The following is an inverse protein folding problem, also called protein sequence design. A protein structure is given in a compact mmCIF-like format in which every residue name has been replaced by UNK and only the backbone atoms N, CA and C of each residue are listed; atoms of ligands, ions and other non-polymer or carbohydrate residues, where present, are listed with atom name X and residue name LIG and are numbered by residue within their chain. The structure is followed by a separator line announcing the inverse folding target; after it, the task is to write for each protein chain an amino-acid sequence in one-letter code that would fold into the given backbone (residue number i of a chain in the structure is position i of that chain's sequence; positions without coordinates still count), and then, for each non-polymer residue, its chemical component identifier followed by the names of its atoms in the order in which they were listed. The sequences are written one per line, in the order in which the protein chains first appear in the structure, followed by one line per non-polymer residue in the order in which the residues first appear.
data_IF_294457433994
#
_entry.id   IF_294457433994
#
_cell.length_a   1.000
_cell.length_b   1.000
_cell.length_c   1.000
_cell.angle_alpha   90.00
_cell.angle_beta   90.00
_cell.angle_gamma   90.00
#
_symmetry.space_group_name_H-M   'P 1'
#
loop_
_entity.id
_entity.type
_entity.pdbx_description
1 polymer ?
#
# COMPACT_ATOMS: atom_id res chain seq x y z
N UNK A 1 -33.30 1.91 31.83
CA UNK A 1 -32.05 2.26 32.03
C UNK A 1 -31.61 2.40 30.87
N UNK A 2 -32.24 3.38 29.85
CA UNK A 2 -31.94 4.06 29.02
C UNK A 2 -30.72 4.13 28.11
N UNK A 3 -30.12 3.45 27.54
CA UNK A 3 -28.53 3.81 27.46
C UNK A 3 -28.52 4.73 26.23
N UNK A 4 -28.02 5.82 26.39
CA UNK A 4 -28.15 7.08 25.67
C UNK A 4 -26.67 6.94 24.84
N UNK A 5 -26.67 5.93 24.00
CA UNK A 5 -25.96 6.29 22.99
C UNK A 5 -25.69 7.69 21.62
N UNK A 6 -24.43 8.08 22.73
CA UNK A 6 -24.58 9.77 21.46
C UNK A 6 -24.23 9.19 20.22
N UNK A 7 -24.66 9.38 19.72
CA UNK A 7 -24.11 9.18 18.29
C UNK A 7 -22.99 10.29 17.61
N UNK A 8 -21.66 9.45 17.65
CA UNK A 8 -20.64 10.85 16.72
C UNK A 8 -20.72 10.65 15.39
N UNK A 9 -20.85 11.87 15.03
CA UNK A 9 -20.56 12.11 13.57
C UNK A 9 -19.32 11.53 13.06
N UNK A 10 -19.86 10.43 12.07
CA UNK A 10 -18.30 9.55 11.33
C UNK A 10 -17.24 10.44 10.74
N UNK A 11 -17.71 11.32 10.25
CA UNK A 11 -16.71 12.72 9.86
C UNK A 11 -15.59 13.24 11.05
N UNK A 12 -16.13 13.20 12.34
CA UNK A 12 -14.83 13.41 13.42
C UNK A 12 -14.36 12.65 13.55
N UNK A 13 -14.66 11.06 13.58
CA UNK A 13 -13.80 10.42 13.47
C UNK A 13 -13.10 9.71 12.65
N UNK A 14 -13.26 10.00 11.48
CA UNK A 14 -12.14 10.04 10.37
C UNK A 14 -11.27 10.48 9.69
N UNK A 15 -9.94 10.00 9.96
CA UNK A 15 -8.91 10.63 9.84
C UNK A 15 -8.65 11.31 8.59
N UNK A 16 -9.06 10.77 7.58
CA UNK A 16 -8.28 11.10 6.31
C UNK A 16 -9.32 12.71 5.87
N UNK A 17 -8.47 13.73 5.65
CA UNK A 17 -9.13 14.73 5.04
C UNK A 17 -9.63 14.81 3.41
N UNK A 18 -9.04 14.68 2.97
CA UNK A 18 -8.89 14.54 1.14
C UNK A 18 -7.96 13.22 0.43
N UNK A 19 -8.76 12.82 -0.32
CA UNK A 19 -7.93 12.11 -1.37
C UNK A 19 -7.43 13.27 -2.67
N UNK A 20 -6.16 13.41 -3.14
CA UNK A 20 -6.29 14.42 -4.25
C UNK A 20 -4.95 13.57 -5.27
N UNK A 21 -5.04 13.52 -6.49
CA UNK A 21 -3.94 13.14 -7.30
C UNK A 21 -3.06 12.38 -6.62
N UNK A 22 -3.69 10.94 -6.73
CA UNK A 22 -3.07 10.06 -5.96
C UNK A 22 -2.57 9.56 -4.47
N UNK A 23 -2.70 11.43 -3.49
CA UNK A 23 -2.22 11.25 -2.55
C UNK A 23 -3.27 11.54 -1.35
N UNK A 24 -3.33 10.71 -0.39
CA UNK A 24 -3.77 10.54 0.92
C UNK A 24 -3.17 12.17 1.97
N UNK A 25 -4.34 12.76 2.16
CA UNK A 25 -4.13 13.88 3.08
C UNK A 25 -5.22 14.10 4.73
N UNK A 26 -4.11 13.43 5.39
CA UNK A 26 -5.00 13.69 7.14
C UNK A 26 -5.27 14.70 7.42
N UNK A 27 -6.38 14.68 8.07
CA UNK A 27 -6.93 15.83 9.41
C UNK A 27 -5.88 16.85 9.81
N UNK A 28 -4.73 15.50 10.28
CA UNK A 28 -3.59 16.23 11.24
C UNK A 28 -2.48 17.18 10.16
N UNK A 29 -2.82 16.81 8.84
CA UNK A 29 -1.66 17.41 7.89
C UNK A 29 -0.68 16.21 7.21
N UNK A 30 -0.95 15.38 7.93
CA UNK A 30 0.28 14.36 7.37
C UNK A 30 0.12 13.93 5.99
N UNK A 31 0.80 13.52 5.45
CA UNK A 31 0.94 13.05 3.77
C UNK A 31 0.95 11.49 3.01
N UNK A 32 0.24 10.54 2.34
CA UNK A 32 0.48 9.43 2.68
C UNK A 32 0.65 9.43 0.58
N UNK A 33 1.40 8.73 0.44
CA UNK A 33 1.53 7.86 -0.75
C UNK A 33 1.62 6.56 -0.29
N UNK A 34 0.65 5.73 -1.42
CA UNK A 34 0.50 4.37 -1.71
C UNK A 34 0.82 3.92 -3.21
N UNK A 35 1.73 2.54 -2.76
CA UNK A 35 1.51 1.68 -4.17
C UNK A 35 1.02 -0.08 -4.12
N UNK A 36 1.10 -0.63 -4.99
CA UNK A 36 0.07 -1.40 -5.32
C UNK A 36 2.32 -2.33 -5.88
N UNK A 37 2.86 -3.19 -5.06
CA UNK A 37 3.63 -3.71 -5.40
C UNK A 37 3.90 -4.82 -6.34
N UNK A 38 4.31 -5.32 -7.10
CA UNK A 38 4.14 -6.21 -8.24
C UNK A 38 5.23 -7.31 -7.75
N UNK A 39 5.14 -8.40 -6.88
CA UNK A 39 6.34 -9.07 -6.97
C UNK A 39 6.63 -10.41 -7.79
N UNK A 40 7.09 -11.05 -7.70
CA UNK A 40 7.88 -12.28 -8.59
C UNK A 40 7.11 -13.21 -7.78
N UNK A 41 6.78 -14.19 -8.56
CA UNK A 41 6.49 -15.38 -8.02
C UNK A 41 7.61 -16.41 -6.84
N UNK A 42 6.79 -16.45 -5.96
CA UNK A 42 7.86 -16.70 -4.55
C UNK A 42 8.93 -18.12 -5.08
N UNK A 43 7.96 -18.84 -5.55
CA UNK A 43 8.58 -20.24 -5.75
C UNK A 43 10.00 -19.75 -6.95
N UNK A 44 10.66 -19.34 -7.74
CA UNK A 44 11.08 -18.31 -8.93
C UNK A 44 12.40 -17.77 -8.03
N UNK A 45 12.16 -17.42 -7.14
CA UNK A 45 12.89 -16.87 -6.61
C UNK A 45 14.54 -17.58 -5.46
N UNK A 46 15.58 -17.37 -5.82
CA UNK A 46 16.42 -17.72 -5.16
C UNK A 46 16.75 -17.32 -3.55
N UNK A 47 17.54 -17.76 -2.76
CA UNK A 47 17.76 -17.07 -1.38
C UNK A 47 18.56 -16.52 -1.62
N UNK A 48 19.29 -15.92 -2.75
CA UNK A 48 20.56 -14.47 -2.80
C UNK A 48 19.52 -13.59 -3.20
N UNK A 49 18.32 -13.62 -4.24
CA UNK A 49 17.54 -12.76 -4.85
C UNK A 49 16.59 -12.24 -3.42
N UNK A 50 16.07 -13.10 -2.91
CA UNK A 50 15.33 -12.43 -1.61
C UNK A 50 16.29 -11.59 -0.22
N UNK A 51 17.52 -12.09 -0.39
CA UNK A 51 18.64 -11.18 0.27
C UNK A 51 18.50 -9.53 -0.06
N UNK A 52 19.13 -9.89 -1.66
CA UNK A 52 19.05 -8.87 -2.62
C UNK A 52 18.06 -7.73 -2.54
N UNK A 53 16.56 -8.37 -2.65
CA UNK A 53 15.87 -7.48 -2.32
C UNK A 53 15.29 -6.75 -0.68
N UNK A 54 15.85 -7.75 0.15
CA UNK A 54 15.30 -7.22 1.39
C UNK A 54 16.96 -6.20 1.87
N UNK A 55 17.45 -5.98 1.06
CA UNK A 55 18.67 -4.89 1.47
C UNK A 55 18.29 -3.93 1.08
N UNK A 56 17.78 -3.98 -0.72
CA UNK A 56 17.22 -3.24 -1.25
C UNK A 56 16.28 -2.25 -0.66
N UNK A 57 15.35 -2.77 -0.23
CA UNK A 57 14.61 -2.70 0.70
C UNK A 57 15.05 -1.66 1.85
N UNK A 58 15.75 -2.37 3.17
CA UNK A 58 16.45 -1.78 4.15
C UNK A 58 16.82 -0.56 3.45
N UNK A 59 17.94 -0.12 2.32
CA UNK A 59 19.07 0.84 1.71
C UNK A 59 17.93 2.02 1.67
N UNK A 60 16.50 1.35 1.09
CA UNK A 60 15.21 2.94 0.41
C UNK A 60 14.74 3.43 2.11
N UNK A 61 14.19 2.55 2.86
CA UNK A 61 14.27 2.54 4.31
C UNK A 61 15.03 3.65 4.57
N UNK A 62 16.11 3.15 4.87
CA UNK A 62 17.34 3.82 5.89
C UNK A 62 17.51 5.40 5.24
N UNK A 63 17.28 5.45 3.79
CA UNK A 63 17.19 6.57 3.19
C UNK A 63 16.42 8.05 2.99
N UNK A 64 15.46 7.00 4.09
CA UNK A 64 13.95 8.14 4.41
C UNK A 64 14.38 8.90 5.39
N UNK A 65 14.46 10.04 5.62
CA UNK A 65 14.24 10.70 7.03
C UNK A 65 13.55 10.60 8.36
N UNK A 66 14.09 11.17 9.66
CA UNK A 66 13.07 10.44 10.51
C UNK A 66 11.75 10.71 10.25
N UNK A 67 10.87 11.69 9.56
CA UNK A 67 9.58 11.81 9.72
C UNK A 67 9.04 11.52 8.48
N UNK A 68 9.50 9.69 8.12
CA UNK A 68 8.68 9.30 7.34
C UNK A 68 8.23 7.69 8.19
N UNK A 69 7.40 7.42 7.64
CA UNK A 69 6.43 5.86 8.37
C UNK A 69 6.28 5.07 7.25
N UNK A 70 7.23 3.99 7.17
CA UNK A 70 6.46 2.89 5.55
C UNK A 70 5.61 2.14 6.76
N UNK A 71 4.69 1.86 5.94
CA UNK A 71 3.84 0.62 6.04
C UNK A 71 3.66 0.00 4.99
N UNK A 72 4.49 -1.79 5.28
CA UNK A 72 4.34 -2.67 4.26
C UNK A 72 2.78 -3.59 4.89
N UNK A 73 1.74 -3.55 3.36
CA UNK A 73 0.58 -4.71 3.49
C UNK A 73 0.47 -5.60 2.69
N UNK A 74 0.68 -6.78 3.21
CA UNK A 74 0.50 -7.91 2.63
C UNK A 74 -1.17 -8.78 2.84
N UNK A 75 -1.64 -9.21 1.70
CA UNK A 75 -2.92 -9.45 1.32
C UNK A 75 -2.60 -11.09 1.00
N UNK A 76 -3.34 -12.08 1.50
CA UNK A 76 -3.47 -13.60 0.89
C UNK A 76 -4.84 -13.58 0.94
N UNK A 77 -5.11 -13.55 -0.73
CA UNK A 77 -6.72 -13.71 -1.04
C UNK A 77 -6.86 -15.20 -1.54
N UNK A 78 -7.72 -15.76 -1.52
CA UNK A 78 -8.21 -17.35 -1.74
C UNK A 78 -8.78 -17.13 -2.77
N UNK A 79 -8.69 -17.52 -4.17
CA UNK A 79 -9.07 -16.98 -5.40
C UNK A 79 -8.89 -18.56 -5.81
N UNK A 80 -9.86 -19.07 -6.96
CA UNK A 80 -9.90 -19.98 -8.56
C UNK A 80 -9.03 -19.74 -9.38
N UNK A 81 -8.33 -20.67 -9.50
CA UNK A 81 -7.32 -20.54 -10.64
C UNK A 81 -8.53 -21.13 -12.20
N UNK A 82 -8.48 -19.76 -13.13
CA UNK A 82 -8.89 -19.98 -14.29
C UNK A 82 -8.51 -19.85 -15.33
N UNK A 83 -8.11 -21.15 -16.12
CA UNK A 83 -7.55 -21.56 -17.22
C UNK A 83 -7.72 -20.66 -18.59
N UNK A 84 -6.39 -19.85 -18.83
CA UNK A 84 -6.41 -19.38 -20.23
C UNK A 84 -5.48 -20.11 -21.12
N UNK A 85 -6.95 -20.44 -22.61
CA UNK A 85 -6.48 -21.13 -23.62
C UNK A 85 -5.19 -21.03 -23.66
N UNK A 86 -3.85 -22.07 -23.94
CA UNK A 86 -2.85 -22.01 -24.55
C UNK A 86 -2.83 -22.80 -25.90
N UNK A 87 -1.84 -22.13 -26.58
CA UNK A 87 -1.64 -22.63 -28.09
C UNK A 87 -0.82 -24.23 -28.26
N UNK A 88 -0.26 -24.45 -27.32
CA UNK A 88 0.56 -25.82 -26.83
C UNK A 88 -0.23 -26.59 -26.15
N UNK A 89 -0.32 -27.84 -26.49
CA UNK A 89 -1.24 -29.12 -26.61
C UNK A 89 -0.71 -29.45 -25.00
N UNK A 90 0.58 -29.57 -24.47
CA UNK A 90 0.75 -29.76 -22.93
C UNK A 90 0.41 -28.61 -22.34
N UNK A 91 0.71 -27.52 -22.68
CA UNK A 91 0.58 -25.96 -22.06
C UNK A 91 -1.34 -26.29 -21.21
N UNK A 92 -1.88 -26.09 -22.97
CA UNK A 92 -3.63 -26.50 -22.87
C UNK A 92 -3.99 -27.67 -21.52
N UNK A 93 -3.35 -28.78 -21.57
CA UNK A 93 -3.18 -29.71 -20.54
C UNK A 93 -3.20 -29.58 -19.01
N UNK A 94 -2.31 -28.53 -19.25
CA UNK A 94 -1.54 -28.28 -17.57
C UNK A 94 -2.84 -27.07 -16.89
N UNK A 95 -2.93 -26.31 -17.79
CA UNK A 95 -3.88 -25.12 -17.45
C UNK A 95 -5.36 -25.63 -17.26
N UNK A 96 -5.79 -26.75 -18.14
CA UNK A 96 -7.29 -27.19 -17.57
C UNK A 96 -6.66 -28.38 -16.22
N UNK A 97 -5.42 -28.73 -16.09
CA UNK A 97 -5.33 -29.41 -14.92
C UNK A 97 -5.40 -28.58 -13.71
N UNK A 98 -5.12 -27.53 -13.69
CA UNK A 98 -5.35 -26.35 -12.35
C UNK A 98 -6.79 -25.63 -12.21
N UNK A 99 -7.75 -25.67 -13.54
CA UNK A 99 -9.05 -25.17 -13.60
C UNK A 99 -9.75 -25.46 -12.45
N UNK A 100 -10.51 -24.23 -12.07
CA UNK A 100 -11.45 -24.56 -11.24
C UNK A 100 -10.74 -24.88 -9.43
N UNK A 101 -9.42 -24.75 -9.46
CA UNK A 101 -8.40 -24.89 -8.13
C UNK A 101 -8.41 -23.96 -7.29
N UNK A 102 -8.32 -23.87 -6.10
CA UNK A 102 -8.47 -23.29 -4.85
C UNK A 102 -6.80 -22.63 -4.57
N UNK A 103 -6.43 -21.58 -5.47
CA UNK A 103 -5.07 -21.07 -4.67
C UNK A 103 -4.74 -19.48 -3.89
N UNK A 104 -4.17 -19.25 -3.40
CA UNK A 104 -3.77 -18.11 -3.02
C UNK A 104 -3.00 -17.31 -3.48
N UNK A 105 -3.63 -16.08 -4.22
CA UNK A 105 -2.82 -14.90 -4.48
C UNK A 105 -2.34 -13.94 -3.33
N UNK A 106 -1.17 -13.72 -3.46
CA UNK A 106 -0.36 -12.43 -2.87
C UNK A 106 -0.19 -11.12 -3.19
N UNK A 107 -0.89 -10.49 -3.02
CA UNK A 107 -0.93 -9.14 -3.06
C UNK A 107 -0.26 -8.23 -1.88
N UNK A 108 0.71 -7.36 -2.58
CA UNK A 108 1.59 -6.06 -1.80
C UNK A 108 0.98 -4.96 -1.70
N UNK A 109 1.14 -4.51 -0.57
CA UNK A 109 0.62 -2.87 -1.16
C UNK A 109 2.00 -1.97 -0.12
N UNK A 110 2.24 -1.12 -0.56
CA UNK A 110 3.21 -0.31 -0.01
C UNK A 110 2.85 1.31 0.65
N UNK A 111 2.76 1.62 1.76
CA UNK A 111 2.29 3.56 2.26
C UNK A 111 3.83 4.20 2.59
N UNK A 112 3.92 4.80 1.99
CA UNK A 112 4.66 5.69 2.56
C UNK A 112 4.11 7.40 3.59
N UNK A 113 4.24 7.35 4.40
CA UNK A 113 3.86 8.46 5.45
C UNK A 113 4.72 9.29 5.92
N UNK A 114 4.24 10.82 5.02
CA UNK A 114 5.58 11.76 5.96
C UNK A 114 4.83 12.30 6.94
N UNK A 115 5.32 12.15 8.15
CA UNK A 115 4.75 12.91 9.31
C UNK A 115 4.83 14.34 9.52
N UNK A 116 4.42 15.46 9.48
CA UNK A 116 4.96 16.78 10.33
C UNK A 116 5.37 16.72 11.28
N UNK A 117 6.64 17.08 12.29
CA UNK A 117 7.00 17.21 13.43
C UNK A 117 6.12 18.33 13.76
N UNK A 118 5.42 17.90 15.15
CA UNK A 118 4.98 18.99 16.04
C UNK A 118 5.92 19.57 16.29
N UNK A 119 6.26 20.94 15.12
CA UNK A 119 6.45 22.28 15.62
C UNK A 119 5.57 22.98 16.24
N UNK A 120 6.04 23.45 17.41
CA UNK A 120 5.44 24.55 18.34
C UNK A 120 4.56 25.53 17.34
N UNK A 121 3.38 25.17 17.61
CA UNK A 121 2.33 26.53 17.35
C UNK A 121 2.59 27.60 16.48
N UNK A 122 2.67 27.44 15.19
CA UNK A 122 2.79 28.62 13.98
C UNK A 122 1.45 28.07 13.38
N UNK A 123 0.42 28.49 12.70
CA UNK A 123 -0.72 28.36 11.85
C UNK A 123 -0.14 27.97 10.93
N UNK A 124 -0.21 26.56 10.28
CA UNK A 124 0.13 26.34 8.64
C UNK A 124 -0.86 27.45 7.53
N UNK A 125 -0.31 28.61 7.26
CA UNK A 125 -1.33 29.25 6.24
C UNK A 125 -1.25 28.37 4.95
N UNK A 126 -2.61 28.29 4.26
CA UNK A 126 -3.09 27.27 3.02
C UNK A 126 -2.16 27.66 2.13
N UNK A 127 -1.29 28.67 1.84
CA UNK A 127 -0.34 28.93 0.42
C UNK A 127 0.62 28.73 0.22
N UNK A 128 1.22 27.71 1.92
CA UNK A 128 2.36 26.89 1.32
C UNK A 128 2.63 25.45 0.77
N UNK A 129 1.29 24.78 0.59
CA UNK A 129 1.39 23.55 0.79
C UNK A 129 1.10 22.88 -0.77
N UNK A 130 0.75 24.00 -1.68
CA UNK A 130 0.93 23.71 -3.03
C UNK A 130 2.25 23.70 -3.61
N UNK A 131 3.37 24.23 -3.26
CA UNK A 131 4.99 24.22 -3.43
C UNK A 131 5.43 23.03 -3.71
N UNK A 132 4.93 22.47 -2.96
CA UNK A 132 5.78 20.87 -2.29
C UNK A 132 5.37 19.38 -3.51
N UNK A 133 4.17 20.15 -4.22
CA UNK A 133 3.54 19.07 -5.11
C UNK A 133 4.10 19.17 -6.24
N UNK A 134 4.45 20.26 -7.14
CA UNK A 134 4.78 20.18 -8.57
C UNK A 134 6.37 19.40 -8.83
N UNK A 135 5.75 18.05 -9.53
CA UNK A 135 6.65 17.03 -10.47
C UNK A 135 7.52 18.30 -11.22
N UNK A 136 8.50 18.36 -11.51
CA UNK A 136 9.31 19.12 -12.30
C UNK A 136 9.51 18.01 -13.41
#
# INVERSE_FOLDING_TARGET
MEMNIKSIPLDSVFPILCIQDEVIVSKRGEITLGWKVSLPPMCSLTKDDHSDRLDALCSAVQSLGANFIVHRQDWFIKTNYSAEGCSSFLADAYERHFDGREHLTHEQYLFLTLTLKESSSRGISSGGFCEIISPK
#
